data_IF_358364554795
#
_entry.id   IF_358364554795
#
_cell.length_a   1.000
_cell.length_b   1.000
_cell.length_c   1.000
_cell.angle_alpha   90.00
_cell.angle_beta   90.00
_cell.angle_gamma   90.00
#
_symmetry.space_group_name_H-M   'P 1'
#
loop_
_entity.id
_entity.type
_entity.pdbx_description
1 polymer ?
#
# COMPACT_ATOMS: atom_id res chain seq x y z
N UNK A 1 4.57 35.65 -5.71
CA UNK A 1 3.76 35.44 -7.23
C UNK A 1 4.08 33.86 -7.22
N UNK A 2 3.29 33.30 -7.82
CA UNK A 2 3.15 31.55 -7.78
C UNK A 2 2.19 30.99 -8.16
N UNK A 3 1.00 30.96 -9.28
CA UNK A 3 -0.30 30.39 -9.45
C UNK A 3 0.15 28.52 -9.45
N UNK A 4 -0.22 28.16 -8.32
CA UNK A 4 -0.37 26.72 -8.51
C UNK A 4 -1.43 26.39 -9.38
N UNK A 5 -1.15 25.95 -10.84
CA UNK A 5 -2.41 25.39 -11.87
C UNK A 5 -2.53 24.67 -11.27
N UNK A 6 -3.96 23.97 -10.90
CA UNK A 6 -4.64 22.72 -10.68
C UNK A 6 -5.12 22.06 -11.95
N UNK A 7 -4.09 21.18 -12.72
CA UNK A 7 -4.76 20.73 -13.62
C UNK A 7 -5.06 19.72 -12.99
N UNK A 8 -6.99 19.74 -12.90
CA UNK A 8 -7.66 18.90 -12.76
C UNK A 8 -7.82 17.39 -13.89
N UNK A 9 -7.11 16.35 -13.50
CA UNK A 9 -7.07 15.71 -15.23
C UNK A 9 -8.75 15.51 -15.39
N UNK A 10 -8.33 15.72 -16.76
CA UNK A 10 -9.64 15.64 -17.76
C UNK A 10 -10.11 13.83 -16.82
N UNK A 11 -10.91 13.36 -16.99
CA UNK A 11 -11.75 12.10 -16.71
C UNK A 11 -11.76 11.35 -17.55
N UNK A 12 -11.59 11.94 -19.05
CA UNK A 12 -12.44 10.67 -20.44
C UNK A 12 -10.25 10.66 -20.56
N UNK A 13 -9.70 11.29 -20.18
CA UNK A 13 -8.10 10.85 -20.20
C UNK A 13 -7.71 10.03 -19.61
N UNK A 14 -8.38 9.92 -18.22
CA UNK A 14 -7.65 8.73 -17.54
C UNK A 14 -8.74 7.76 -17.83
N UNK A 15 -9.41 7.58 -18.21
CA UNK A 15 -10.54 6.38 -18.55
C UNK A 15 -10.15 5.81 -20.18
N UNK A 16 -9.48 6.63 -20.97
CA UNK A 16 -8.65 5.95 -22.12
C UNK A 16 -7.28 5.42 -21.65
N UNK A 17 -6.73 5.85 -20.91
CA UNK A 17 -5.22 5.83 -20.52
C UNK A 17 -5.16 4.42 -20.07
N UNK A 18 -6.51 4.01 -19.03
CA UNK A 18 -6.74 2.93 -18.34
C UNK A 18 -7.00 1.70 -19.37
N UNK A 19 -7.96 2.21 -20.28
CA UNK A 19 -8.18 1.16 -21.05
C UNK A 19 -6.88 0.69 -22.36
N UNK A 20 -6.55 1.18 -22.12
CA UNK A 20 -5.44 1.28 -23.47
C UNK A 20 -4.10 0.70 -22.56
N UNK A 21 -3.78 0.77 -21.36
CA UNK A 21 -3.06 -0.11 -20.12
C UNK A 21 -3.66 -1.32 -20.09
N UNK A 22 -4.38 -1.84 -19.73
CA UNK A 22 -5.54 -2.87 -19.40
C UNK A 22 -5.43 -3.73 -20.84
N UNK A 23 -5.40 -3.03 -22.06
CA UNK A 23 -5.12 -3.94 -23.34
C UNK A 23 -3.79 -5.08 -23.45
N UNK A 24 -2.71 -4.20 -22.79
CA UNK A 24 -1.61 -4.27 -23.23
C UNK A 24 -0.98 -5.99 -22.19
N UNK A 25 -1.95 -6.10 -21.56
CA UNK A 25 -1.90 -7.43 -20.67
C UNK A 25 -0.64 -7.47 -19.91
N UNK A 26 0.11 -6.40 -19.88
CA UNK A 26 1.73 -6.56 -19.72
C UNK A 26 1.97 -6.46 -17.72
N UNK A 27 0.75 -5.78 -17.33
CA UNK A 27 0.55 -4.97 -16.02
C UNK A 27 1.95 -4.35 -15.56
N UNK A 28 1.82 -3.79 -14.28
CA UNK A 28 3.13 -2.47 -13.91
C UNK A 28 4.49 -3.11 -14.75
N UNK A 29 4.88 -4.64 -13.88
CA UNK A 29 6.27 -4.73 -15.18
C UNK A 29 6.63 -4.43 -16.27
N UNK A 30 5.36 -4.63 -17.21
CA UNK A 30 5.65 -4.42 -18.19
C UNK A 30 6.26 -2.59 -18.99
N UNK A 31 5.42 -1.75 -17.48
CA UNK A 31 5.97 0.18 -17.87
C UNK A 31 6.91 0.05 -17.28
N UNK A 32 8.01 -0.84 -16.56
CA UNK A 32 9.11 -0.76 -15.80
C UNK A 32 10.16 -1.32 -16.99
N UNK A 33 9.86 -2.48 -17.51
CA UNK A 33 10.54 -3.14 -18.69
C UNK A 33 11.06 -2.15 -19.60
N UNK A 34 9.42 -1.46 -19.91
CA UNK A 34 9.76 -0.43 -21.49
C UNK A 34 10.49 0.88 -20.92
N UNK A 35 10.80 1.15 -19.69
CA UNK A 35 11.60 2.04 -19.19
C UNK A 35 11.66 3.63 -19.05
N UNK A 36 10.07 3.98 -18.77
CA UNK A 36 9.50 4.76 -18.53
C UNK A 36 10.13 5.55 -17.98
N UNK A 37 10.76 7.13 -18.13
CA UNK A 37 10.70 8.28 -17.08
C UNK A 37 9.67 9.24 -16.54
N UNK A 38 8.44 8.82 -16.93
CA UNK A 38 7.37 9.22 -15.93
C UNK A 38 6.77 8.69 -15.93
N UNK A 39 5.68 8.64 -14.74
CA UNK A 39 4.56 7.26 -14.03
C UNK A 39 3.35 8.04 -14.95
N UNK A 40 2.23 7.35 -15.75
CA UNK A 40 1.23 7.84 -16.35
C UNK A 40 0.42 8.29 -15.11
N UNK A 41 -0.36 9.12 -15.55
CA UNK A 41 -1.46 10.03 -14.67
C UNK A 41 -2.75 9.36 -14.32
N UNK A 42 -2.50 8.29 -14.39
CA UNK A 42 -3.64 6.96 -14.26
C UNK A 42 -3.25 6.38 -13.02
N UNK A 43 -1.89 6.46 -12.63
CA UNK A 43 -1.64 5.81 -11.14
C UNK A 43 -1.24 7.17 -9.96
N UNK A 44 -1.59 8.40 -10.17
CA UNK A 44 -1.91 9.33 -9.65
C UNK A 44 -2.54 9.04 -8.71
N UNK A 45 -2.37 8.91 -7.43
CA UNK A 45 -3.43 9.07 -6.48
C UNK A 45 -3.81 10.51 -5.72
N UNK A 46 -5.13 10.61 -5.88
CA UNK A 46 -5.30 11.76 -5.36
C UNK A 46 -4.92 12.19 -4.06
N UNK A 47 -4.87 13.30 -3.82
CA UNK A 47 -4.26 14.35 -2.24
C UNK A 47 -5.48 13.23 -1.09
N UNK A 48 -4.82 12.45 -0.51
CA UNK A 48 -5.60 11.78 1.01
C UNK A 48 -6.66 12.60 1.26
N UNK A 49 -7.44 12.34 1.55
CA UNK A 49 -8.76 13.16 2.34
C UNK A 49 -8.72 13.52 3.69
N UNK A 50 -7.37 11.98 4.52
CA UNK A 50 -6.97 12.44 6.02
C UNK A 50 -5.03 12.64 5.56
N UNK A 51 -5.25 13.02 7.04
CA UNK A 51 -3.54 13.22 7.13
C UNK A 51 -2.84 12.07 7.63
N UNK A 52 -1.61 11.93 6.75
CA UNK A 52 -0.85 10.79 6.52
C UNK A 52 -0.55 10.32 8.20
N UNK A 53 -0.71 9.24 8.24
CA UNK A 53 -0.50 8.75 10.45
C UNK A 53 0.70 8.09 10.19
N UNK A 54 1.81 9.79 10.25
CA UNK A 54 3.00 9.01 10.48
C UNK A 54 4.01 8.52 12.47
N UNK A 55 3.35 7.47 12.58
CA UNK A 55 3.32 7.17 14.06
C UNK A 55 4.49 6.30 13.97
N UNK A 56 5.69 6.28 13.74
CA UNK A 56 7.01 5.51 13.81
C UNK A 56 6.97 4.80 15.60
N UNK A 57 6.15 5.17 15.99
CA UNK A 57 6.45 4.12 17.78
C UNK A 57 5.34 3.43 17.60
N UNK A 58 4.33 3.22 16.61
CA UNK A 58 3.95 1.68 16.50
C UNK A 58 4.74 0.43 15.98
N UNK A 59 4.70 -0.14 16.64
CA UNK A 59 5.70 -2.05 16.19
C UNK A 59 4.48 -2.74 15.48
N UNK A 60 4.76 -3.33 14.41
CA UNK A 60 3.73 -4.35 14.47
C UNK A 60 4.54 -5.42 15.30
N UNK A 61 3.54 -6.19 15.99
CA UNK A 61 3.85 -7.17 16.63
C UNK A 61 4.79 -8.41 16.07
N UNK A 62 5.80 -9.49 16.54
CA UNK A 62 6.11 -10.54 15.89
C UNK A 62 5.35 -11.79 17.17
N UNK A 63 4.81 -12.35 16.76
CA UNK A 63 3.78 -13.52 17.98
C UNK A 63 5.00 -14.62 17.26
N UNK A 64 5.56 -15.61 18.19
CA UNK A 64 6.05 -16.93 17.62
C UNK A 64 5.33 -17.91 18.06
N UNK A 65 4.79 -18.78 17.56
CA UNK A 65 3.55 -19.74 17.31
C UNK A 65 4.44 -21.31 17.45
N UNK A 66 5.58 -21.10 17.86
CA UNK A 66 6.28 -22.52 17.15
C UNK A 66 5.88 -23.97 18.29
N UNK A 67 5.59 -23.16 19.68
CA UNK A 67 5.21 -24.36 20.50
C UNK A 67 3.47 -24.08 21.33
N UNK A 68 3.02 -23.50 20.01
CA UNK A 68 1.49 -22.99 20.30
C UNK A 68 0.72 -24.63 20.51
N UNK A 69 1.00 -25.61 19.97
CA UNK A 69 0.20 -26.96 20.23
C UNK A 69 0.98 -27.66 21.65
N UNK A 70 1.93 -27.85 22.29
CA UNK A 70 2.39 -27.66 23.14
C UNK A 70 1.21 -27.78 24.76
N UNK A 71 0.86 -29.17 24.71
CA UNK A 71 0.08 -29.37 26.24
C UNK A 71 0.18 -28.35 27.48
N UNK A 72 1.37 -27.90 27.67
CA UNK A 72 1.78 -27.24 28.95
C UNK A 72 1.05 -26.17 28.49
N UNK A 73 0.08 -25.66 29.21
CA UNK A 73 -0.69 -24.34 29.98
C UNK A 73 0.16 -23.17 30.03
N UNK A 74 1.30 -23.24 30.69
CA UNK A 74 2.13 -22.30 31.00
C UNK A 74 2.71 -21.48 29.47
N UNK A 75 2.96 -22.19 28.38
CA UNK A 75 3.11 -22.17 27.19
C UNK A 75 2.03 -20.86 26.56
N UNK A 76 0.82 -21.77 26.53
CA UNK A 76 -0.12 -20.98 26.22
C UNK A 76 -0.41 -19.58 27.12
N UNK A 77 -0.23 -19.65 27.62
CA UNK A 77 -0.22 -18.42 28.65
C UNK A 77 0.24 -17.38 28.27
N UNK A 78 1.72 -17.42 28.23
CA UNK A 78 2.77 -16.73 28.04
C UNK A 78 2.67 -16.04 26.26
N UNK A 79 2.24 -17.04 25.13
CA UNK A 79 1.47 -16.88 24.53
C UNK A 79 0.38 -15.49 24.02
N UNK A 80 -0.60 -15.61 24.79
CA UNK A 80 -1.84 -15.09 24.73
C UNK A 80 -1.39 -13.30 25.46
N UNK A 81 -0.49 -14.09 26.64
CA UNK A 81 -0.25 -12.01 27.22
C UNK A 81 0.66 -11.55 26.23
N UNK A 82 1.32 -11.81 25.36
CA UNK A 82 1.91 -11.56 24.23
C UNK A 82 0.94 -10.83 23.57
N UNK A 83 0.01 -11.89 23.04
CA UNK A 83 -1.28 -11.25 22.12
C UNK A 83 -1.96 -10.17 22.90
N UNK A 84 -2.07 -9.81 23.99
CA UNK A 84 -2.98 -9.12 24.96
C UNK A 84 -1.90 -7.55 24.64
N UNK A 85 -0.85 -7.61 24.84
CA UNK A 85 0.28 -6.61 25.12
C UNK A 85 0.38 -5.87 23.67
N UNK A 86 0.23 -6.81 22.49
CA UNK A 86 0.37 -6.61 20.87
C UNK A 86 -0.61 -5.35 20.67
#
# INVERSE_FOLDING_TARGET
MGSTNTIKPNHDSILSERKAFDETKAGVKGLVDAGLKKIPSLFHHQPDKYEKANNTSHVIPVIDLVDIDNKDQSIHQGIDDKIKEA
#
